data_IF_792954783422
#
_entry.id   IF_792954783422
#
_cell.length_a   1.000
_cell.length_b   1.000
_cell.length_c   1.000
_cell.angle_alpha   90.00
_cell.angle_beta   90.00
_cell.angle_gamma   90.00
#
_symmetry.space_group_name_H-M   'P 1'
#
loop_
_entity.id
_entity.type
_entity.pdbx_description
1 polymer ?
#
# COMPACT_ATOMS: atom_id res chain seq x y z
N UNK A 1 -3.73 -1.23 18.63
CA UNK A 1 -5.02 -2.31 18.99
C UNK A 1 -4.12 -3.35 18.63
N UNK A 2 -4.20 -4.02 16.94
CA UNK A 2 -3.97 -5.43 16.72
C UNK A 2 -2.36 -5.78 17.25
N UNK A 3 -1.66 -5.14 17.41
CA UNK A 3 0.35 -5.47 17.74
C UNK A 3 -0.09 -5.28 19.27
N UNK A 4 -0.75 -4.40 19.96
CA UNK A 4 -0.77 -5.01 21.27
C UNK A 4 -1.88 -5.66 22.14
N UNK A 5 -2.85 -6.22 21.08
CA UNK A 5 -3.34 -7.75 21.63
C UNK A 5 -2.17 -8.58 21.17
N UNK A 6 -1.68 -8.80 20.64
CA UNK A 6 -0.63 -9.92 19.97
C UNK A 6 0.12 -10.12 21.21
N UNK A 7 0.67 -8.98 21.82
CA UNK A 7 1.75 -8.94 22.86
C UNK A 7 0.80 -9.69 24.27
N UNK A 8 -0.01 -9.78 24.49
CA UNK A 8 -0.67 -10.73 25.17
C UNK A 8 -0.68 -12.05 25.31
N UNK A 9 -0.23 -12.46 23.89
CA UNK A 9 -0.06 -14.09 23.89
C UNK A 9 -1.22 -15.02 24.28
N UNK A 10 -2.40 -14.45 24.29
CA UNK A 10 -3.48 -15.04 23.93
C UNK A 10 -4.30 -15.93 22.94
N UNK A 11 -4.72 -17.34 23.34
CA UNK A 11 -5.34 -18.08 22.48
C UNK A 11 -6.19 -17.26 21.55
N UNK A 12 -6.57 -17.49 20.16
CA UNK A 12 -7.22 -17.22 19.32
C UNK A 12 -9.14 -17.01 20.37
N UNK A 13 -9.25 -18.14 21.05
CA UNK A 13 -10.75 -18.18 21.25
C UNK A 13 -10.83 -17.13 22.97
N UNK A 14 -9.73 -16.70 23.26
CA UNK A 14 -9.72 -15.98 24.59
C UNK A 14 -10.10 -14.72 24.30
N UNK A 15 -11.62 -13.96 25.22
CA UNK A 15 -11.68 -12.39 24.84
C UNK A 15 -10.57 -11.77 25.49
N UNK A 16 -10.44 -10.83 24.39
CA UNK A 16 -9.71 -9.75 24.83
C UNK A 16 -10.44 -8.81 26.20
N UNK A 17 -9.55 -8.20 27.13
CA UNK A 17 -9.52 -7.21 28.20
C UNK A 17 -11.11 -6.65 27.50
N UNK A 18 -11.39 -5.69 28.35
CA UNK A 18 -12.85 -4.65 28.42
C UNK A 18 -11.95 -3.47 27.89
N UNK A 19 -10.80 -3.08 27.58
CA UNK A 19 -9.99 -1.88 27.14
C UNK A 19 -9.28 -2.00 25.75
N UNK A 20 -9.29 -3.64 25.48
CA UNK A 20 -9.32 -3.34 24.11
C UNK A 20 -10.56 -4.12 23.26
N UNK A 21 -11.12 -4.44 24.17
CA UNK A 21 -12.72 -4.38 23.40
C UNK A 21 -13.48 -3.00 23.11
N UNK A 22 -12.70 -1.65 23.78
CA UNK A 22 -13.29 -0.71 23.94
C UNK A 22 -13.20 -0.30 22.98
N UNK A 23 -11.88 0.09 23.03
CA UNK A 23 -10.50 0.36 21.70
C UNK A 23 -10.90 0.17 20.17
N UNK A 24 -11.74 -1.15 20.11
CA UNK A 24 -11.73 -1.75 18.87
C UNK A 24 -13.63 -1.59 18.41
N UNK A 25 -14.49 -1.07 19.58
CA UNK A 25 -15.48 -0.64 18.97
C UNK A 25 -15.55 0.65 18.79
N UNK A 26 -14.90 1.35 19.24
CA UNK A 26 -14.66 3.34 18.64
C UNK A 26 -14.12 3.09 17.73
N UNK A 27 -12.88 2.24 17.34
CA UNK A 27 -12.04 2.27 15.83
C UNK A 27 -12.88 1.98 14.87
N UNK A 28 -13.75 0.64 14.61
CA UNK A 28 -14.76 0.35 14.13
C UNK A 28 -15.76 1.23 14.04
N UNK A 29 -16.38 1.80 14.48
CA UNK A 29 -17.35 3.30 14.74
C UNK A 29 -16.68 4.13 14.03
N UNK A 30 -15.27 4.74 14.04
CA UNK A 30 -14.81 5.49 13.01
C UNK A 30 -14.81 5.06 11.43
N UNK A 31 -14.68 3.97 11.02
CA UNK A 31 -14.44 3.05 10.24
C UNK A 31 -15.63 3.20 9.62
N UNK A 32 -16.37 3.01 9.71
CA UNK A 32 -18.32 2.94 9.84
C UNK A 32 -18.53 4.16 9.15
N UNK A 33 -18.51 5.33 9.99
CA UNK A 33 -18.39 6.93 9.47
C UNK A 33 -17.86 7.18 8.33
N UNK A 34 -16.58 6.92 8.49
CA UNK A 34 -15.51 7.22 6.98
C UNK A 34 -16.03 6.53 6.04
N UNK A 35 -15.89 5.22 6.06
CA UNK A 35 -16.52 4.37 4.40
C UNK A 35 -17.57 5.08 3.63
N UNK A 36 -18.69 5.42 4.71
CA UNK A 36 -19.52 6.14 4.10
C UNK A 36 -19.62 7.21 3.35
N UNK A 37 -18.50 7.73 3.82
CA UNK A 37 -18.65 8.90 2.24
C UNK A 37 -17.11 8.25 1.33
N UNK A 38 -16.57 7.50 1.63
CA UNK A 38 -15.26 6.72 0.90
C UNK A 38 -15.80 6.40 -0.57
N UNK A 39 -15.53 6.75 -1.77
CA UNK A 39 -15.88 6.61 -3.05
C UNK A 39 -14.51 6.44 -3.80
N UNK A 40 -14.10 5.02 -4.47
CA UNK A 40 -12.79 4.72 -5.35
C UNK A 40 -13.59 4.54 -7.00
N UNK A 41 -13.24 5.26 -7.78
CA UNK A 41 -13.92 4.87 -9.25
C UNK A 41 -13.33 3.32 -9.55
N UNK A 42 -14.41 2.81 -10.40
CA UNK A 42 -14.07 1.89 -10.61
C UNK A 42 -13.46 1.69 -11.92
N UNK A 43 -13.42 2.64 -13.10
CA UNK A 43 -12.33 3.14 -14.03
C UNK A 43 -10.98 3.87 -13.72
N UNK A 44 -9.98 3.80 -14.11
CA UNK A 44 -8.80 4.65 -13.41
C UNK A 44 -8.76 5.82 -14.45
N UNK A 45 -9.51 5.50 -15.65
CA UNK A 45 -9.55 6.36 -16.98
C UNK A 45 -10.82 7.06 -17.36
N UNK A 46 -11.24 8.27 -17.31
CA UNK A 46 -12.49 9.25 -17.97
C UNK A 46 -12.15 9.52 -19.27
N UNK A 47 -12.81 9.26 -20.72
CA UNK A 47 -12.50 9.26 -21.95
C UNK A 47 -12.07 8.11 -22.88
N UNK A 48 -12.02 8.72 -24.09
CA UNK A 48 -10.69 7.95 -25.13
C UNK A 48 -9.80 7.72 -24.45
N UNK A 49 -9.49 6.04 -25.50
CA UNK A 49 -8.08 5.23 -24.69
C UNK A 49 -6.94 5.76 -24.77
N UNK A 50 -7.17 6.81 -25.87
CA UNK A 50 -5.71 7.83 -26.52
C UNK A 50 -5.02 8.38 -25.43
N UNK A 51 -4.63 8.08 -24.29
CA UNK A 51 -4.04 8.44 -23.08
C UNK A 51 -2.38 8.02 -23.53
N UNK A 52 -1.88 9.40 -23.34
CA UNK A 52 -0.48 9.68 -23.69
C UNK A 52 -0.20 9.25 -21.95
N UNK A 53 0.77 8.22 -22.09
CA UNK A 53 2.05 7.74 -21.47
C UNK A 53 1.37 7.30 -19.53
N UNK A 54 1.05 6.19 -19.43
CA UNK A 54 0.74 5.89 -18.55
C UNK A 54 2.16 5.42 -17.18
N UNK A 55 1.97 6.14 -16.14
CA UNK A 55 3.37 5.97 -14.94
C UNK A 55 2.49 5.10 -13.80
N UNK A 56 3.36 4.32 -13.28
CA UNK A 56 3.11 3.50 -12.09
C UNK A 56 3.68 4.30 -10.79
N UNK A 57 3.30 4.96 -9.53
CA UNK A 57 3.84 5.08 -8.39
C UNK A 57 3.29 4.63 -7.44
N UNK A 58 4.66 3.66 -6.77
CA UNK A 58 4.59 2.76 -5.39
C UNK A 58 5.32 3.63 -4.55
N UNK A 59 4.37 3.80 -3.51
CA UNK A 59 4.55 4.72 -1.93
C UNK A 59 4.90 3.25 -0.77
N UNK A 60 5.74 3.41 -0.35
CA UNK A 60 6.64 2.29 0.95
C UNK A 60 6.78 2.89 2.03
N UNK A 61 5.87 3.04 3.44
CA UNK A 61 6.70 2.95 4.70
C UNK A 61 6.31 2.29 5.65
N UNK A 62 7.34 2.27 6.58
CA UNK A 62 7.86 1.53 7.34
C UNK A 62 7.97 1.72 9.16
N UNK A 63 6.95 1.04 9.95
CA UNK A 63 7.17 2.09 11.33
C UNK A 63 7.40 0.91 12.12
N UNK A 64 7.99 1.06 13.50
CA UNK A 64 7.65 -0.09 14.09
C UNK A 64 6.10 -1.12 14.21
N UNK A 65 5.22 0.35 14.11
CA UNK A 65 3.65 -0.56 14.28
C UNK A 65 3.19 -1.49 13.38
N UNK A 66 3.39 -0.88 12.09
CA UNK A 66 3.43 -1.42 10.63
C UNK A 66 3.79 -1.11 9.66
N UNK A 67 3.51 -1.87 8.07
CA UNK A 67 4.17 -1.42 6.96
C UNK A 67 3.34 -1.17 6.15
N UNK A 68 3.54 -0.55 5.25
CA UNK A 68 2.07 -0.10 4.40
C UNK A 68 2.82 0.23 2.78
N UNK A 69 1.95 -0.21 2.04
CA UNK A 69 2.25 0.05 0.56
C UNK A 69 0.92 0.86 -0.24
N UNK A 70 1.43 2.06 -1.70
CA UNK A 70 0.42 2.21 -1.95
C UNK A 70 0.36 2.75 -3.62
N UNK A 71 -0.18 2.48 -4.16
CA UNK A 71 -0.23 2.26 -6.09
C UNK A 71 -0.54 3.49 -6.35
N UNK A 72 -0.36 4.41 -7.21
CA UNK A 72 -1.27 4.96 -8.45
C UNK A 72 -0.72 5.16 -9.48
N UNK A 73 -1.86 5.42 -10.33
CA UNK A 73 -1.43 5.65 -11.56
C UNK A 73 -1.36 6.55 -12.21
N UNK A 74 -0.83 7.42 -12.76
CA UNK A 74 -0.89 8.65 -13.60
C UNK A 74 -0.73 8.52 -15.09
N UNK A 75 -1.81 9.59 -15.44
CA UNK A 75 -1.69 9.75 -17.22
C UNK A 75 -1.84 11.51 -17.41
N UNK A 76 -1.74 11.31 -18.67
CA UNK A 76 -2.29 12.48 -19.28
C UNK A 76 -3.54 12.37 -20.06
N UNK A 77 -4.65 13.13 -20.04
CA UNK A 77 -5.67 13.66 -20.82
C UNK A 77 -5.60 14.99 -21.27
N UNK A 78 -5.41 15.39 -22.20
CA UNK A 78 -5.64 16.62 -22.77
C UNK A 78 -4.73 17.88 -21.91
N UNK A 79 -3.55 17.23 -22.18
CA UNK A 79 -2.65 18.29 -21.21
C UNK A 79 -2.63 18.05 -19.77
N UNK A 80 -3.21 17.49 -19.03
CA UNK A 80 -3.87 17.58 -17.69
C UNK A 80 -2.77 16.04 -17.35
N UNK A 81 -1.95 16.07 -16.20
CA UNK A 81 -1.66 15.15 -15.02
C UNK A 81 -3.00 14.52 -14.66
N UNK A 82 -3.58 13.33 -14.54
CA UNK A 82 -4.41 13.03 -14.27
C UNK A 82 -3.75 11.87 -13.15
N UNK A 83 -4.20 11.37 -11.88
CA UNK A 83 -3.52 10.41 -10.95
C UNK A 83 -4.83 9.47 -10.30
N UNK A 84 -5.14 8.19 -10.25
CA UNK A 84 -5.93 7.19 -9.32
C UNK A 84 -5.46 6.60 -9.02
N UNK A 85 -6.32 5.70 -7.89
CA UNK A 85 -5.63 5.22 -6.61
C UNK A 85 -5.94 3.65 -7.15
N UNK A 86 -4.40 2.64 -7.65
CA UNK A 86 -4.45 1.33 -8.16
C UNK A 86 -4.40 0.15 -7.02
N UNK A 87 -4.06 0.18 -5.66
CA UNK A 87 -4.15 -0.53 -4.80
C UNK A 87 -3.42 -0.09 -3.62
N UNK A 88 -3.68 -0.49 -2.41
CA UNK A 88 -3.26 -0.44 -1.34
C UNK A 88 -2.75 -1.55 -0.64
N UNK A 89 -2.10 -1.89 0.36
CA UNK A 89 -1.41 -3.28 0.95
C UNK A 89 -0.98 -2.68 2.34
N UNK A 90 -1.64 -3.15 3.48
CA UNK A 90 -0.92 -2.60 5.15
C UNK A 90 -0.92 -3.69 5.57
N UNK A 91 0.59 -4.12 6.66
CA UNK A 91 0.41 -4.83 6.88
C UNK A 91 1.10 -4.57 9.07
N UNK A 92 0.90 -5.18 9.59
CA UNK A 92 1.44 -4.97 11.28
C UNK A 92 2.68 -5.53 11.32
N UNK A 93 3.39 -4.40 11.60
CA UNK A 93 4.72 -5.35 11.98
C UNK A 93 4.85 -6.17 12.81
N UNK A 94 5.62 -7.34 13.16
CA UNK A 94 6.03 -8.73 13.83
C UNK A 94 6.44 -8.32 14.86
N UNK A 95 6.02 -8.78 15.98
CA UNK A 95 6.30 -8.67 17.47
C UNK A 95 8.16 -8.78 17.86
N UNK A 96 8.17 -10.25 17.02
CA UNK A 96 9.76 -9.99 17.28
C UNK A 96 10.53 -8.56 16.74
N UNK A 97 11.47 -7.70 17.57
CA UNK A 97 12.06 -6.93 17.50
C UNK A 97 12.91 -6.65 16.07
N UNK A 98 12.26 -5.87 15.04
CA UNK A 98 12.71 -5.98 14.19
C UNK A 98 13.43 -4.26 13.49
N UNK A 99 15.04 -4.23 13.68
CA UNK A 99 15.08 -2.41 13.17
C UNK A 99 14.76 -2.20 12.16
N UNK A 100 13.95 -0.75 12.21
CA UNK A 100 13.58 -0.08 11.08
C UNK A 100 13.61 -0.26 9.83
N UNK A 101 15.19 -0.24 9.32
CA UNK A 101 16.26 -0.70 7.95
C UNK A 101 15.45 -1.88 7.49
N UNK A 102 15.47 -3.02 8.47
CA UNK A 102 14.48 -4.77 8.18
C UNK A 102 13.31 -4.02 7.67
N UNK A 103 12.41 -3.18 8.37
CA UNK A 103 11.03 -3.17 7.62
C UNK A 103 10.90 -2.18 7.05
N UNK A 104 11.89 -1.23 6.40
CA UNK A 104 11.66 -0.80 5.45
C UNK A 104 11.75 -1.44 4.22
N UNK A 105 13.20 -2.38 4.40
CA UNK A 105 13.27 -3.49 3.19
C UNK A 105 12.32 -4.73 3.34
N UNK A 106 11.50 -4.98 4.32
CA UNK A 106 10.35 -5.50 4.01
C UNK A 106 8.81 -4.94 3.19
N UNK A 107 9.04 -3.55 3.54
CA UNK A 107 7.72 -2.91 2.92
C UNK A 107 8.29 -2.53 1.54
N UNK A 108 9.53 -2.16 1.11
CA UNK A 108 9.83 -2.21 -0.52
C UNK A 108 9.81 -3.86 -1.06
N UNK A 109 9.97 -4.92 -0.48
CA UNK A 109 9.43 -6.15 -1.14
C UNK A 109 8.53 -6.22 -1.21
N UNK A 110 7.45 -5.85 -0.40
CA UNK A 110 5.87 -6.24 -0.59
C UNK A 110 5.70 -4.46 -1.86
N UNK A 111 6.26 -3.79 -1.85
CA UNK A 111 6.09 -2.88 -3.32
C UNK A 111 6.66 -3.40 -4.54
N UNK A 112 7.58 -3.65 -4.28
CA UNK A 112 8.05 -4.54 -5.63
C UNK A 112 7.27 -5.29 -5.85
N UNK A 113 6.75 -6.24 -5.49
CA UNK A 113 5.84 -7.42 -5.50
C UNK A 113 4.01 -7.04 -6.22
N UNK A 114 3.54 -5.78 -5.27
CA UNK A 114 2.35 -5.07 -5.63
C UNK A 114 2.87 -4.60 -7.32
N UNK A 115 4.10 -3.43 -7.40
CA UNK A 115 4.31 -3.36 -8.72
C UNK A 115 4.12 -4.38 -10.23
N UNK A 116 4.85 -5.69 -9.56
CA UNK A 116 5.00 -6.76 -10.13
C UNK A 116 3.72 -6.99 -11.23
N UNK A 117 2.79 -7.49 -9.65
CA UNK A 117 0.98 -7.71 -9.75
C UNK A 117 0.30 -6.77 -10.48
N UNK A 118 0.68 -5.21 -10.52
CA UNK A 118 -0.01 -4.37 -11.28
C UNK A 118 -0.07 -4.49 -12.74
N UNK A 119 1.34 -4.70 -12.78
CA UNK A 119 1.81 -4.31 -13.97
C UNK A 119 1.64 -5.87 -14.92
N UNK A 120 1.62 -7.01 -14.21
CA UNK A 120 0.51 -8.59 -15.09
C UNK A 120 -0.57 -8.24 -15.40
N UNK A 121 -1.45 -7.54 -14.51
CA UNK A 121 -2.95 -7.65 -14.26
C UNK A 121 -3.40 -6.48 -15.38
N UNK A 122 -2.84 -5.96 -16.03
CA UNK A 122 -3.57 -4.54 -16.82
C UNK A 122 -3.14 -4.78 -18.24
N UNK A 123 -4.20 -4.87 -18.93
CA UNK A 123 -3.72 -5.37 -20.10
C UNK A 123 -3.36 -3.93 -21.56
N UNK A 124 -2.76 -3.17 -20.13
CA UNK A 124 -1.57 -1.68 -20.67
C UNK A 124 -0.70 -2.25 -20.23
N UNK A 125 0.60 -1.57 -21.26
CA UNK A 125 1.86 -1.39 -20.54
C UNK A 125 1.59 0.58 -19.65
N UNK A 126 2.76 0.25 -18.64
CA UNK A 126 3.26 1.61 -17.77
C UNK A 126 4.67 1.76 -18.91
N UNK A 127 4.69 3.05 -18.72
CA UNK A 127 5.59 3.54 -19.68
C UNK A 127 6.80 3.56 -18.51
N UNK A 128 6.57 4.04 -17.19
CA UNK A 128 7.69 3.76 -16.51
C UNK A 128 6.90 3.46 -15.13
N UNK A 129 7.90 3.05 -13.76
CA UNK A 129 7.37 3.04 -12.74
C UNK A 129 8.27 3.41 -11.53
N UNK A 130 7.79 4.04 -10.98
CA UNK A 130 8.66 4.89 -9.50
C UNK A 130 8.30 4.72 -8.18
N UNK A 131 9.44 4.15 -7.51
CA UNK A 131 9.15 3.22 -6.10
C UNK A 131 9.65 4.69 -5.53
N UNK A 132 8.80 4.98 -3.85
CA UNK A 132 9.06 6.15 -2.98
C UNK A 132 8.67 5.87 -1.95
N UNK A 133 10.15 6.51 -0.75
CA UNK A 133 9.98 5.97 0.52
C UNK A 133 9.59 7.48 1.30
N UNK A 134 8.61 7.47 2.50
CA UNK A 134 8.87 8.58 3.19
C UNK A 134 9.91 9.57 4.05
N UNK A 135 11.17 8.92 3.50
CA UNK A 135 12.28 9.28 3.79
C UNK A 135 13.07 9.91 2.61
N UNK A 136 12.43 9.40 1.28
CA UNK A 136 13.59 9.95 0.24
C UNK A 136 13.01 8.89 -0.47
N UNK A 137 13.44 9.33 -2.03
CA UNK A 137 13.35 8.85 -3.82
C UNK A 137 14.09 7.13 -3.74
N UNK A 138 13.62 5.83 -4.21
CA UNK A 138 14.72 5.54 -4.73
C UNK A 138 14.96 5.52 -5.99
N UNK A 139 15.63 6.31 -6.02
CA UNK A 139 16.82 6.72 -7.75
C UNK A 139 17.34 4.97 -7.58
N UNK A 140 16.95 4.81 -9.56
CA UNK A 140 16.77 3.57 -10.02
C UNK A 140 18.16 3.26 -9.77
N UNK A 141 18.62 1.43 -9.33
CA UNK A 141 19.16 0.52 -9.47
C UNK A 141 18.42 -0.26 -10.27
N UNK A 142 18.81 -0.34 -12.09
CA UNK A 142 18.71 -1.01 -12.54
C UNK A 142 18.85 -2.56 -12.25
N UNK A 143 17.89 -3.10 -11.28
CA UNK A 143 18.07 -4.82 -10.96
C UNK A 143 17.51 -5.11 -12.58
N UNK A 144 18.47 -5.12 -13.53
CA UNK A 144 18.21 -6.19 -14.28
C UNK A 144 18.18 -7.84 -13.59
N UNK A 145 16.55 -7.91 -13.54
CA UNK A 145 16.21 -9.14 -13.43
C UNK A 145 16.15 -9.73 -15.02
N UNK A 146 17.78 -10.30 -15.35
CA UNK A 146 17.83 -11.05 -16.66
C UNK A 146 17.92 -12.18 -15.78
N UNK A 147 17.43 -13.91 -16.47
CA UNK A 147 17.79 -14.82 -15.92
C UNK A 147 16.48 -15.34 -14.55
N UNK A 148 15.76 -16.12 -14.68
CA UNK A 148 15.31 -17.09 -16.26
C UNK A 148 13.85 -17.01 -16.28
#
# INVERSE_FOLDING_TARGET
ILQDIWREGLAFDVPVNDVYHERWRLWIEEVNVMIKSFQSPRCYFTGSPDYARKCLHIFCDASEKAMSVAAYITFEVTGEINTAFAMGKSKVAPLAAKSIPRLELEAAVMASRMAHTIRQQHDYQFAETHFWRNSGIFRRHSMALDTY
#
